data_IF_052096549853
#
_entry.id   IF_052096549853
#
_cell.length_a   1.000
_cell.length_b   1.000
_cell.length_c   1.000
_cell.angle_alpha   90.00
_cell.angle_beta   90.00
_cell.angle_gamma   90.00
#
_symmetry.space_group_name_H-M   'P 1'
#
loop_
_entity.id
_entity.type
_entity.pdbx_description
1 polymer ?
#
# COMPACT_ATOMS: atom_id res chain seq x y z
N UNK A 1 22.70 78.60 17.23
CA UNK A 1 23.04 78.31 15.88
C UNK A 1 23.74 77.03 15.57
N UNK A 2 23.13 76.08 14.91
CA UNK A 2 23.20 75.04 13.95
C UNK A 2 23.45 73.75 15.20
N UNK A 3 22.63 73.08 15.56
CA UNK A 3 21.74 72.15 14.74
C UNK A 3 22.85 71.06 13.64
N UNK A 4 22.15 69.70 13.90
CA UNK A 4 22.59 69.15 13.07
C UNK A 4 24.23 68.09 14.06
N UNK A 5 24.11 67.20 14.99
CA UNK A 5 24.93 66.55 15.11
C UNK A 5 24.63 65.35 15.97
N UNK A 6 23.32 64.78 16.10
CA UNK A 6 22.37 64.35 17.11
C UNK A 6 21.36 62.99 16.16
N UNK A 7 21.99 63.25 14.73
CA UNK A 7 21.07 61.55 13.95
C UNK A 7 22.49 60.89 13.42
N UNK A 8 23.93 60.72 14.15
CA UNK A 8 24.35 59.29 13.79
C UNK A 8 24.51 58.28 14.61
N UNK A 9 23.93 58.08 15.90
CA UNK A 9 24.19 57.27 16.84
C UNK A 9 23.24 56.59 17.47
N UNK A 10 22.21 56.03 16.32
CA UNK A 10 21.04 54.51 16.65
C UNK A 10 21.15 53.98 15.34
N UNK A 11 22.50 52.76 15.01
CA UNK A 11 22.46 52.49 13.77
C UNK A 11 23.34 51.21 14.38
N UNK A 12 23.97 51.05 15.28
CA UNK A 12 25.11 49.79 16.10
C UNK A 12 24.67 48.93 16.70
N UNK A 13 23.04 48.36 16.90
CA UNK A 13 22.70 47.45 18.29
C UNK A 13 22.02 46.69 17.03
N UNK A 14 21.52 46.44 16.38
CA UNK A 14 20.35 45.47 15.63
C UNK A 14 21.00 45.02 14.59
N UNK A 15 21.87 44.15 14.87
CA UNK A 15 22.61 43.02 13.95
C UNK A 15 23.76 41.85 14.35
N UNK A 16 22.88 41.38 15.59
CA UNK A 16 23.70 39.81 16.76
C UNK A 16 22.49 39.44 16.53
N UNK A 17 21.47 39.43 16.51
CA UNK A 17 20.29 38.11 16.22
C UNK A 17 20.54 37.09 15.22
N UNK A 18 21.82 36.88 14.95
CA UNK A 18 22.71 35.98 14.20
C UNK A 18 21.81 34.90 13.80
N UNK A 19 21.25 34.65 13.06
CA UNK A 19 20.29 33.47 12.02
C UNK A 19 21.02 31.94 13.20
N UNK A 20 21.10 31.59 14.70
CA UNK A 20 20.56 30.32 14.48
C UNK A 20 19.45 29.27 13.48
N UNK A 21 19.77 29.27 12.43
CA UNK A 21 19.62 28.74 11.29
C UNK A 21 19.13 27.13 12.25
N UNK A 22 17.99 26.97 12.98
CA UNK A 22 18.15 25.38 13.54
C UNK A 22 17.75 24.94 12.11
N UNK A 23 18.70 24.71 11.02
CA UNK A 23 18.06 23.69 10.18
C UNK A 23 18.33 22.44 10.59
N UNK A 24 17.15 21.61 11.10
CA UNK A 24 17.23 20.99 11.60
C UNK A 24 17.41 20.15 10.75
N UNK A 25 18.16 18.81 11.01
CA UNK A 25 19.07 17.50 10.61
C UNK A 25 18.03 17.69 9.38
N UNK A 26 18.47 17.06 8.08
CA UNK A 26 17.66 16.60 7.25
C UNK A 26 17.10 15.23 7.76
N UNK A 27 15.30 15.33 7.94
CA UNK A 27 14.69 13.93 8.61
C UNK A 27 15.23 12.86 8.08
N UNK A 28 15.59 12.12 9.29
CA UNK A 28 16.50 11.19 8.69
C UNK A 28 15.23 10.37 8.65
N UNK A 29 15.20 9.86 7.26
CA UNK A 29 14.82 8.49 6.14
C UNK A 29 14.94 7.35 6.79
N UNK A 30 13.78 7.03 6.97
CA UNK A 30 14.10 5.77 8.17
C UNK A 30 14.17 4.80 6.36
N UNK A 31 15.22 3.33 6.78
CA UNK A 31 15.05 2.45 6.20
C UNK A 31 13.98 1.70 5.82
N UNK A 32 13.72 1.71 4.10
CA UNK A 32 12.24 1.02 3.98
C UNK A 32 12.31 -0.77 4.34
N UNK A 33 11.30 -0.83 4.90
CA UNK A 33 11.30 -2.49 5.19
C UNK A 33 11.24 -3.54 4.22
N UNK A 34 11.70 -3.08 3.21
CA UNK A 34 12.06 -3.86 2.03
C UNK A 34 12.85 -2.75 0.78
N UNK A 35 13.83 -2.88 1.06
CA UNK A 35 14.50 -2.07 0.26
C UNK A 35 14.08 -2.35 -1.49
N UNK A 36 14.00 -1.88 -2.18
CA UNK A 36 13.86 -1.79 -3.64
C UNK A 36 14.10 -0.66 -4.69
N UNK A 37 15.32 0.58 -4.33
CA UNK A 37 15.52 1.27 -4.71
C UNK A 37 16.12 1.14 -6.07
N UNK A 38 15.81 1.88 -7.12
CA UNK A 38 16.17 1.23 -8.56
C UNK A 38 15.83 0.43 -9.22
N UNK A 39 15.13 -0.78 -8.46
CA UNK A 39 14.64 -1.55 -8.52
C UNK A 39 13.43 -1.93 -9.94
N UNK A 40 13.38 -3.03 -10.76
CA UNK A 40 12.37 -3.60 -12.01
C UNK A 40 11.19 -4.19 -10.98
N UNK A 41 9.76 -3.64 -10.89
CA UNK A 41 9.04 -4.52 -9.65
C UNK A 41 7.92 -5.03 -10.97
N UNK A 42 7.60 -6.29 -10.87
CA UNK A 42 6.76 -7.04 -11.63
C UNK A 42 5.67 -7.79 -10.50
N UNK A 43 4.41 -7.05 -10.46
CA UNK A 43 3.07 -7.64 -10.24
C UNK A 43 2.73 -8.64 -10.49
N UNK A 44 2.93 -10.24 -10.06
CA UNK A 44 2.37 -11.39 -11.13
C UNK A 44 1.08 -11.35 -11.20
N UNK A 45 0.49 -12.42 -11.78
CA UNK A 45 -1.21 -12.95 -11.29
C UNK A 45 -1.06 -13.40 -10.16
N UNK A 46 -2.16 -13.33 -9.39
CA UNK A 46 -2.96 -13.90 -7.91
C UNK A 46 -2.96 -15.23 -8.09
N UNK A 47 -2.06 -16.21 -7.40
CA UNK A 47 -2.32 -17.38 -7.28
C UNK A 47 -3.41 -18.06 -5.60
N UNK A 48 -3.04 -19.35 -6.38
CA UNK A 48 -4.09 -19.78 -5.10
C UNK A 48 -5.70 -19.55 -5.37
N UNK A 49 -6.05 -20.01 -6.40
CA UNK A 49 -7.30 -19.74 -7.36
C UNK A 49 -8.02 -21.52 -6.95
N UNK A 50 -7.23 -22.20 -6.83
CA UNK A 50 -7.86 -23.42 -6.14
C UNK A 50 -8.45 -23.45 -4.60
N UNK A 51 -8.08 -22.47 -3.83
CA UNK A 51 -9.19 -22.33 -2.48
C UNK A 51 -10.26 -21.50 -3.08
N UNK A 52 -10.27 -20.90 -3.96
CA UNK A 52 -11.34 -20.12 -4.58
C UNK A 52 -12.13 -20.95 -5.05
N UNK A 53 -12.11 -22.13 -5.59
CA UNK A 53 -12.90 -23.57 -6.21
C UNK A 53 -12.87 -24.26 -5.20
N UNK A 54 -12.47 -24.35 -4.44
CA UNK A 54 -12.73 -25.20 -2.88
C UNK A 54 -13.59 -24.85 -1.69
N UNK A 55 -14.47 -23.21 -2.20
CA UNK A 55 -15.34 -22.63 -1.02
C UNK A 55 -16.26 -23.23 -1.59
N UNK A 56 -17.27 -23.64 -0.32
CA UNK A 56 -18.22 -24.19 -0.30
C UNK A 56 -19.31 -23.36 -0.90
N UNK A 57 -20.30 -23.50 -1.89
CA UNK A 57 -21.19 -22.44 -2.61
C UNK A 57 -20.96 -21.63 -3.15
N UNK A 58 -19.10 -22.09 -3.82
CA UNK A 58 -18.59 -21.38 -5.73
C UNK A 58 -19.22 -21.95 -6.55
N UNK A 59 -20.11 -21.16 -7.68
CA UNK A 59 -20.83 -21.21 -8.52
C UNK A 59 -20.05 -22.33 -9.81
N UNK A 60 -21.43 -23.34 -9.80
CA UNK A 60 -20.55 -24.29 -11.16
C UNK A 60 -20.85 -23.52 -12.38
N UNK A 61 -21.51 -22.27 -12.59
CA UNK A 61 -21.10 -22.11 -13.76
C UNK A 61 -20.44 -21.17 -14.25
N UNK A 62 -19.40 -21.24 -14.94
CA UNK A 62 -18.41 -20.87 -15.81
C UNK A 62 -18.52 -19.36 -15.78
N UNK A 63 -19.38 -18.78 -16.55
CA UNK A 63 -19.76 -17.11 -16.55
C UNK A 63 -20.33 -16.88 -15.57
N UNK A 64 -20.71 -17.37 -14.24
CA UNK A 64 -20.03 -16.61 -13.19
C UNK A 64 -19.37 -16.50 -11.89
N UNK A 65 -18.61 -17.51 -12.30
CA UNK A 65 -17.68 -18.23 -11.70
C UNK A 65 -16.06 -16.81 -12.27
N UNK A 66 -16.07 -16.56 -13.86
CA UNK A 66 -15.45 -15.71 -14.01
C UNK A 66 -15.75 -14.27 -13.99
N UNK A 67 -16.83 -13.29 -13.76
CA UNK A 67 -17.44 -12.77 -12.70
C UNK A 67 -17.13 -12.22 -11.13
N UNK A 68 -17.12 -13.35 -10.60
CA UNK A 68 -16.23 -13.51 -9.03
C UNK A 68 -14.85 -13.47 -9.45
N UNK A 69 -14.11 -13.96 -10.62
CA UNK A 69 -12.80 -13.78 -9.80
C UNK A 69 -12.42 -12.73 -10.60
N UNK A 70 -13.30 -11.66 -11.13
CA UNK A 70 -12.54 -10.48 -11.88
C UNK A 70 -12.51 -10.06 -10.50
N UNK A 71 -13.19 -9.51 -9.71
CA UNK A 71 -13.05 -9.03 -8.21
C UNK A 71 -11.32 -9.62 -7.14
N UNK A 72 -11.41 -10.53 -7.72
CA UNK A 72 -10.04 -10.89 -7.76
C UNK A 72 -8.73 -10.45 -8.00
N UNK A 73 -9.17 -10.51 -9.47
CA UNK A 73 -8.10 -10.01 -10.24
C UNK A 73 -7.97 -8.21 -10.39
N UNK A 74 -9.02 -7.92 -9.95
CA UNK A 74 -9.07 -6.22 -9.87
C UNK A 74 -8.22 -5.77 -8.63
N UNK A 75 -7.97 -7.11 -7.33
CA UNK A 75 -7.42 -6.62 -6.61
C UNK A 75 -5.48 -6.49 -7.29
N UNK A 76 -5.18 -7.48 -7.86
CA UNK A 76 -3.87 -6.65 -8.45
C UNK A 76 -3.69 -5.82 -9.42
N UNK A 77 -4.95 -5.61 -10.13
CA UNK A 77 -4.76 -4.00 -10.96
C UNK A 77 -5.02 -2.97 -10.06
N UNK A 78 -5.79 -2.69 -9.19
CA UNK A 78 -5.56 -1.81 -7.83
C UNK A 78 -4.49 -1.48 -7.87
N UNK A 79 -3.95 -3.16 -7.24
CA UNK A 79 -2.04 -2.98 -6.24
C UNK A 79 -1.18 -2.31 -7.53
N UNK A 80 -1.15 -2.57 -8.63
CA UNK A 80 -0.50 -1.87 -9.40
C UNK A 80 -0.46 -0.34 -9.52
N UNK A 81 -1.77 0.00 -9.69
CA UNK A 81 -1.73 1.35 -9.83
C UNK A 81 -1.36 1.95 -8.58
N UNK A 82 -1.70 0.98 -7.38
CA UNK A 82 -0.68 1.65 -6.24
C UNK A 82 0.32 1.57 -6.10
N UNK A 83 1.29 1.19 -6.56
CA UNK A 83 2.95 1.00 -7.25
C UNK A 83 2.96 1.87 -7.83
N UNK A 84 2.58 2.36 -9.08
CA UNK A 84 2.51 2.86 -9.87
C UNK A 84 2.44 4.77 -9.19
N UNK A 85 1.97 4.99 -8.58
CA UNK A 85 1.18 6.12 -8.03
C UNK A 85 1.98 6.61 -6.75
N UNK A 86 2.58 5.76 -6.47
CA UNK A 86 3.93 6.02 -5.44
C UNK A 86 5.55 6.04 -5.84
N UNK A 87 5.24 5.15 -7.58
CA UNK A 87 6.70 4.96 -7.65
C UNK A 87 8.13 5.62 -7.54
N UNK A 88 7.62 7.30 -7.60
CA UNK A 88 8.18 8.54 -6.84
C UNK A 88 8.77 8.01 -5.56
N UNK A 89 8.62 7.84 -4.59
CA UNK A 89 8.31 7.59 -2.84
C UNK A 89 9.54 6.53 -2.78
N UNK A 90 9.29 5.14 -3.43
CA UNK A 90 9.80 4.20 -3.13
C UNK A 90 11.17 4.06 -4.75
N UNK A 91 11.31 5.03 -5.30
CA UNK A 91 12.58 5.28 -6.19
C UNK A 91 12.62 3.94 -6.88
N UNK A 92 11.37 3.19 -7.48
CA UNK A 92 11.36 2.00 -8.21
C UNK A 92 10.85 2.17 -9.57
N UNK A 93 11.27 1.35 -10.65
CA UNK A 93 9.98 1.30 -11.50
C UNK A 93 9.10 0.07 -11.73
N UNK A 94 7.68 0.13 -12.46
CA UNK A 94 6.68 -0.89 -12.58
C UNK A 94 6.99 -1.43 -14.30
N UNK A 95 7.11 -2.81 -14.04
CA UNK A 95 7.07 -3.20 -15.34
C UNK A 95 6.55 -4.94 -15.74
N UNK A 96 6.44 -4.46 -17.07
CA UNK A 96 5.33 -5.80 -17.02
C UNK A 96 7.26 -7.41 -16.96
N UNK A 97 6.74 -8.42 -17.63
CA UNK A 97 7.05 -9.82 -17.23
C UNK A 97 8.23 -9.86 -18.29
N UNK A 98 8.40 -8.95 -19.48
CA UNK A 98 8.94 -9.27 -20.53
C UNK A 98 9.83 -8.16 -20.41
N UNK A 99 10.33 -7.00 -19.45
CA UNK A 99 11.51 -5.95 -19.01
C UNK A 99 12.46 -6.16 -18.10
N UNK A 100 12.79 -7.49 -18.32
CA UNK A 100 13.31 -8.19 -16.84
C UNK A 100 13.11 -7.96 -15.62
N UNK A 101 12.18 -8.40 -14.84
CA UNK A 101 12.07 -7.60 -13.55
C UNK A 101 13.25 -8.02 -12.53
N UNK A 102 13.58 -7.20 -11.62
CA UNK A 102 14.61 -7.48 -10.74
C UNK A 102 13.82 -7.64 -9.04
N UNK A 103 12.87 -7.38 -9.35
CA UNK A 103 11.98 -7.83 -7.74
C UNK A 103 10.67 -8.23 -8.75
N UNK A 104 10.28 -9.67 -7.83
CA UNK A 104 8.91 -10.23 -8.39
C UNK A 104 8.02 -10.49 -7.26
N UNK A 105 7.01 -9.59 -7.14
CA UNK A 105 6.15 -9.67 -6.07
C UNK A 105 4.61 -10.57 -6.28
N UNK A 106 4.67 -11.52 -5.75
CA UNK A 106 3.45 -12.60 -5.97
C UNK A 106 2.19 -12.92 -5.03
N UNK A 107 1.33 -12.67 -5.21
CA UNK A 107 0.17 -12.80 -4.22
C UNK A 107 -0.35 -14.41 -3.86
N UNK A 108 -0.68 -14.85 -3.41
CA UNK A 108 -1.22 -16.21 -2.76
C UNK A 108 -2.49 -16.10 -1.85
N UNK A 109 -3.62 -16.49 -2.07
CA UNK A 109 -4.46 -16.83 -1.32
C UNK A 109 -4.25 -17.69 -0.68
N UNK A 110 -4.29 -17.59 0.79
CA UNK A 110 -4.00 -18.59 1.42
C UNK A 110 -5.56 -19.60 1.93
N UNK A 111 -6.40 -18.71 2.25
CA UNK A 111 -7.68 -19.99 2.42
C UNK A 111 -8.92 -19.21 2.12
N UNK A 112 -9.84 -19.42 2.23
CA UNK A 112 -11.21 -18.48 2.67
C UNK A 112 -12.13 -19.35 3.46
N UNK A 113 -12.66 -18.41 4.47
CA UNK A 113 -13.40 -19.00 5.57
C UNK A 113 -14.68 -17.88 5.62
N UNK A 114 -15.98 -18.42 5.72
CA UNK A 114 -16.91 -17.65 6.07
C UNK A 114 -17.16 -17.73 7.45
N UNK A 115 -17.62 -16.11 8.31
CA UNK A 115 -17.78 -16.09 9.65
C UNK A 115 -19.46 -15.20 9.60
N UNK A 116 -20.32 -15.68 9.47
CA UNK A 116 -21.45 -14.55 9.09
C UNK A 116 -21.77 -14.47 7.83
N UNK A 117 -21.55 -12.96 8.29
CA UNK A 117 -21.53 -12.00 6.99
C UNK A 117 -20.23 -11.23 6.59
N UNK A 118 -18.96 -11.99 7.33
CA UNK A 118 -17.73 -11.62 6.71
C UNK A 118 -17.28 -13.02 6.08
N UNK A 119 -16.47 -12.66 4.42
CA UNK A 119 -15.41 -13.68 4.50
C UNK A 119 -13.80 -12.92 5.05
N UNK A 120 -12.82 -14.01 5.51
CA UNK A 120 -11.68 -13.88 5.88
C UNK A 120 -11.24 -14.59 4.19
N UNK A 121 -10.27 -13.76 3.90
CA UNK A 121 -9.61 -14.23 2.39
C UNK A 121 -7.97 -14.18 2.92
N UNK A 122 -7.43 -14.51 3.86
CA UNK A 122 -5.61 -14.19 3.88
C UNK A 122 -4.94 -13.95 3.01
N UNK A 123 -3.58 -13.11 2.44
CA UNK A 123 -2.85 -13.29 1.20
C UNK A 123 -1.79 -13.23 1.83
N UNK A 124 -0.52 -14.37 1.48
CA UNK A 124 0.74 -14.13 1.18
C UNK A 124 1.49 -13.60 0.44
N UNK A 125 1.98 -12.33 0.60
CA UNK A 125 2.93 -12.01 -0.51
C UNK A 125 4.43 -12.66 -0.22
N UNK A 126 4.58 -12.91 -1.79
CA UNK A 126 5.91 -13.67 -1.99
C UNK A 126 6.79 -12.49 -2.24
N UNK A 127 7.77 -11.98 -1.88
CA UNK A 127 8.74 -10.84 -3.03
C UNK A 127 9.78 -11.30 -3.21
N UNK A 128 10.41 -12.09 -4.17
CA UNK A 128 11.72 -12.12 -4.54
C UNK A 128 12.09 -11.31 -5.21
N UNK A 129 13.49 -11.29 -4.27
CA UNK A 129 14.77 -9.93 -5.05
C UNK A 129 15.85 -10.67 -5.74
N UNK A 130 15.89 -10.52 -6.73
CA UNK A 130 17.20 -11.08 -7.56
C UNK A 130 18.42 -11.17 -7.31
N UNK A 131 18.74 -9.61 -7.17
CA UNK A 131 20.40 -9.22 -6.66
C UNK A 131 20.86 -9.91 -5.58
N UNK A 132 19.44 -10.02 -4.44
CA UNK A 132 19.80 -10.75 -3.10
C UNK A 132 19.57 -12.39 -3.10
N UNK A 133 18.74 -13.00 -4.30
CA UNK A 133 18.45 -14.02 -3.99
C UNK A 133 17.67 -14.56 -2.42
N UNK A 134 16.83 -13.06 -2.17
CA UNK A 134 16.71 -13.26 -0.99
C UNK A 134 14.66 -13.47 -1.56
N UNK A 135 13.59 -14.44 -0.37
CA UNK A 135 12.95 -14.07 -0.63
C UNK A 135 11.83 -13.45 0.94
N UNK A 136 11.24 -12.44 1.16
CA UNK A 136 10.81 -11.96 2.25
C UNK A 136 9.15 -12.20 2.19
N UNK A 137 8.45 -13.16 3.03
CA UNK A 137 7.16 -13.05 3.20
C UNK A 137 6.41 -12.16 3.90
N UNK A 138 5.49 -11.96 3.53
CA UNK A 138 4.51 -10.67 4.09
C UNK A 138 2.73 -11.34 4.37
N UNK A 139 2.21 -11.73 5.08
CA UNK A 139 1.14 -11.60 5.73
C UNK A 139 0.12 -10.49 5.16
N UNK A 140 -0.66 -10.37 4.52
CA UNK A 140 -1.95 -9.74 3.97
C UNK A 140 -3.34 -10.02 4.76
N UNK A 141 -4.06 -9.36 5.52
CA UNK A 141 -5.02 -9.91 6.06
C UNK A 141 -6.00 -8.68 4.81
N UNK A 142 -7.04 -10.01 4.58
CA UNK A 142 -7.86 -10.01 3.86
C UNK A 142 -9.26 -10.12 4.24
N UNK A 143 -9.90 -9.01 4.16
CA UNK A 143 -11.59 -9.64 4.78
C UNK A 143 -12.40 -8.63 3.97
N UNK A 144 -13.61 -9.05 3.09
CA UNK A 144 -14.86 -8.35 2.94
C UNK A 144 -16.10 -8.68 3.98
N UNK A 145 -16.99 -7.76 3.93
CA UNK A 145 -18.35 -7.65 4.73
C UNK A 145 -19.59 -7.78 4.23
N UNK A 146 -20.11 -8.61 4.26
CA UNK A 146 -21.38 -8.67 3.47
C UNK A 146 -22.46 -7.46 4.35
N UNK A 147 -23.25 -6.23 3.20
CA UNK A 147 -24.25 -5.50 3.60
C UNK A 147 -25.21 -6.17 5.39
N UNK A 148 -25.38 -5.92 6.04
CA UNK A 148 -26.10 -6.43 7.62
C UNK A 148 -27.76 -7.03 6.94
N UNK A 149 -28.34 -7.88 7.36
CA UNK A 149 -29.29 -8.92 7.24
C UNK A 149 -29.26 -9.45 5.72
N UNK A 150 -28.42 -9.33 4.50
CA UNK A 150 -27.76 -9.99 3.57
C UNK A 150 -27.47 -11.68 4.00
N UNK A 151 -27.23 -12.07 4.85
CA UNK A 151 -26.48 -13.43 5.17
C UNK A 151 -27.55 -14.72 5.94
N UNK A 152 -28.80 -13.75 6.19
CA UNK A 152 -30.09 -14.85 6.76
C UNK A 152 -30.62 -15.31 5.41
N UNK A 153 -31.03 -14.65 4.34
CA UNK A 153 -31.85 -14.35 3.48
C UNK A 153 -31.81 -13.93 1.48
N UNK A 154 -30.20 -14.04 1.44
CA UNK A 154 -29.24 -13.51 0.07
C UNK A 154 -29.14 -15.36 -0.30
N UNK A 155 -28.84 -15.42 -1.31
CA UNK A 155 -28.59 -16.53 -2.36
C UNK A 155 -26.78 -16.19 -2.16
N UNK A 156 -25.92 -18.05 -2.00
CA UNK A 156 -25.10 -17.83 -1.42
C UNK A 156 -24.12 -17.02 -2.47
N UNK A 157 -24.68 -16.89 -3.97
CA UNK A 157 -24.01 -15.88 -5.24
C UNK A 157 -23.68 -14.80 -4.35
N UNK A 158 -25.32 -14.16 -4.32
CA UNK A 158 -25.38 -12.89 -3.96
C UNK A 158 -24.33 -12.07 -2.78
N UNK A 159 -24.71 -12.91 -1.59
CA UNK A 159 -23.52 -12.81 -0.79
C UNK A 159 -22.10 -13.11 -1.04
N UNK A 160 -21.50 -13.72 -2.17
CA UNK A 160 -20.23 -13.39 -2.53
C UNK A 160 -19.71 -12.63 -3.13
N UNK A 161 -20.43 -12.09 -4.32
CA UNK A 161 -20.45 -11.03 -4.60
C UNK A 161 -20.42 -9.51 -4.32
N UNK A 162 -21.17 -9.63 -3.24
CA UNK A 162 -21.01 -8.38 -1.98
C UNK A 162 -19.74 -8.48 -1.05
N UNK A 163 -19.25 -9.60 -0.76
CA UNK A 163 -17.97 -9.56 0.22
C UNK A 163 -16.78 -10.11 -1.34
N UNK A 164 -16.51 -9.90 -1.93
CA UNK A 164 -15.43 -9.93 -3.08
C UNK A 164 -15.47 -8.71 -3.38
N UNK A 165 -16.40 -8.08 -3.63
CA UNK A 165 -16.27 -6.65 -4.14
C UNK A 165 -15.94 -5.49 -2.47
N UNK A 166 -16.41 -5.84 -1.26
CA UNK A 166 -15.81 -5.05 -0.54
C UNK A 166 -14.42 -5.42 -0.58
N UNK A 167 -14.12 -6.74 -0.15
CA UNK A 167 -12.65 -7.46 0.35
C UNK A 167 -11.97 -6.67 -0.54
N UNK A 168 -12.46 -6.55 -2.28
CA UNK A 168 -11.26 -5.93 -2.76
C UNK A 168 -11.21 -4.00 -2.64
N UNK A 169 -12.14 -3.74 -2.30
CA UNK A 169 -12.06 -2.02 -1.46
C UNK A 169 -11.30 -1.94 -0.34
N UNK A 170 -11.43 -3.30 0.85
CA UNK A 170 -10.58 -3.14 1.91
C UNK A 170 -9.39 -3.48 2.03
N UNK A 171 -8.81 -4.41 0.70
CA UNK A 171 -7.20 -4.80 1.04
C UNK A 171 -6.52 -3.61 1.35
N UNK A 172 -5.39 -4.26 1.85
CA UNK A 172 -4.38 -3.08 2.33
C UNK A 172 -3.51 -2.55 1.23
N UNK A 173 -3.63 -2.04 0.13
CA UNK A 173 -2.86 -1.44 -0.67
C UNK A 173 -1.93 -0.86 -0.48
N UNK A 174 -2.19 0.43 -0.04
CA UNK A 174 -1.40 1.66 1.01
C UNK A 174 -0.24 1.16 1.99
N UNK A 175 -0.70 -0.01 2.69
CA UNK A 175 -0.11 -0.18 4.33
C UNK A 175 0.81 -1.30 3.50
N UNK A 176 0.56 -1.92 2.62
CA UNK A 176 1.77 -3.16 1.91
C UNK A 176 2.29 -2.56 0.97
N UNK A 177 2.54 -1.12 0.11
CA UNK A 177 2.93 -0.78 -0.71
C UNK A 177 3.75 0.10 0.26
N UNK A 178 3.63 0.94 0.90
CA UNK A 178 4.08 1.76 2.57
C UNK A 178 5.68 1.00 2.81
N UNK A 179 5.60 -0.45 2.95
CA UNK A 179 6.53 -1.17 3.14
C UNK A 179 7.82 -0.74 2.25
N UNK A 180 7.46 -0.29 0.86
CA UNK A 180 8.68 -0.40 -0.11
C UNK A 180 9.24 1.36 0.12
N UNK A 181 8.66 2.04 1.02
CA UNK A 181 8.94 3.47 1.11
C UNK A 181 10.13 3.91 2.05
N UNK A 182 11.37 4.30 1.84
CA UNK A 182 11.72 5.22 2.94
C UNK A 182 10.99 5.86 3.52
N UNK A 183 10.92 5.30 5.12
CA UNK A 183 10.05 6.53 5.35
C UNK A 183 10.28 7.80 5.43
N UNK A 184 9.29 8.46 4.44
CA UNK A 184 9.04 9.89 4.49
C UNK A 184 9.18 10.63 6.24
N UNK A 185 9.73 11.48 6.66
CA UNK A 185 9.70 12.30 8.16
C UNK A 185 7.74 12.13 8.28
N UNK A 186 7.76 11.57 9.15
CA UNK A 186 6.28 11.94 9.99
C UNK A 186 6.20 13.38 10.11
N UNK A 187 5.52 14.38 9.31
CA UNK A 187 5.09 15.93 9.78
C UNK A 187 4.83 15.42 11.32
N UNK A 188 6.04 16.52 12.49
CA UNK A 188 5.53 16.12 13.46
C UNK A 188 4.01 16.39 13.85
N UNK A 189 3.79 15.42 14.69
CA UNK A 189 2.22 15.53 15.00
C UNK A 189 2.03 16.95 15.77
N UNK A 190 1.11 17.91 15.46
CA UNK A 190 0.78 18.81 15.97
C UNK A 190 0.45 18.72 17.00
N UNK A 191 0.78 19.43 18.00
CA UNK A 191 0.75 18.74 20.19
C UNK A 191 -1.21 18.74 20.15
N UNK A 192 -2.13 17.94 20.71
CA UNK A 192 -2.95 18.45 21.16
C UNK A 192 -3.36 19.66 21.47
N UNK A 193 -4.39 20.30 21.10
CA UNK A 193 -4.53 21.86 21.85
C UNK A 193 -5.94 20.94 23.08
#
# INVERSE_FOLDING_TARGET
>A
MNSLKTIVRILATALLVGRANCSSPPPKTQPASINVEHEKLFIASIGGKENLKAYPGWPTNERVRELLLDNVRQVRANLIGEFMRCRKYGLYSVVDSHHAPTVRIELTMDSLTRRGDTLFAPMTAHIHIAASRRTIKKSLEGVGVAPAGNATNSTDLHWLGHVLADYRRRFPYHRFVAAFYPSYPRQPSSPPR
#
